data_IF_960765495073
#
_entry.id   IF_960765495073
#
_cell.length_a   1.000
_cell.length_b   1.000
_cell.length_c   1.000
_cell.angle_alpha   90.00
_cell.angle_beta   90.00
_cell.angle_gamma   90.00
#
_symmetry.space_group_name_H-M   'P 1'
#
loop_
_entity.id
_entity.type
_entity.pdbx_description
1 polymer ?
#
# COMPACT_ATOMS: atom_id res chain seq x y z
N UNK A 1 7.21 15.49 -11.10
CA UNK A 1 7.09 14.40 -9.68
C UNK A 1 8.37 14.45 -9.67
N UNK A 2 9.15 14.37 -8.16
CA UNK A 2 10.37 14.47 -7.86
C UNK A 2 10.13 13.04 -7.16
N UNK A 3 10.71 11.63 -7.57
CA UNK A 3 10.64 10.36 -6.81
C UNK A 3 10.98 10.34 -5.52
N UNK A 4 10.38 9.89 -4.36
CA UNK A 4 10.59 9.37 -2.97
C UNK A 4 10.12 8.48 -2.82
N UNK A 5 11.84 7.84 -2.15
CA UNK A 5 11.72 6.42 -1.06
C UNK A 5 11.33 6.67 -0.07
N UNK A 6 10.16 6.30 0.43
CA UNK A 6 9.62 5.84 1.92
C UNK A 6 9.64 4.62 2.81
N UNK A 7 10.04 4.95 4.26
CA UNK A 7 10.24 4.04 4.88
C UNK A 7 8.91 3.92 6.13
N UNK A 8 8.70 3.16 7.03
CA UNK A 8 7.34 3.32 7.99
C UNK A 8 8.44 4.42 8.71
N UNK A 9 9.50 5.08 9.03
CA UNK A 9 9.66 5.97 9.95
C UNK A 9 10.24 7.57 9.31
N UNK A 10 10.55 7.23 7.76
CA UNK A 10 11.65 8.02 6.82
C UNK A 10 11.48 7.96 5.71
N UNK A 11 10.70 9.19 4.88
CA UNK A 11 11.03 9.66 3.35
C UNK A 11 12.51 10.68 2.96
N UNK A 12 12.81 9.81 1.95
CA UNK A 12 14.09 10.06 1.07
C UNK A 12 13.88 10.85 -0.05
N UNK A 13 13.75 11.94 -0.10
CA UNK A 13 13.69 13.09 -1.85
C UNK A 13 14.51 12.87 -2.80
N UNK A 14 14.31 12.52 -4.12
CA UNK A 14 15.63 12.09 -5.15
C UNK A 14 16.19 10.89 -4.83
N UNK A 15 16.09 9.98 -4.11
CA UNK A 15 17.00 8.73 -3.20
C UNK A 15 18.23 8.55 -4.76
N UNK A 16 19.26 8.40 -4.18
CA UNK A 16 20.13 7.72 -5.18
C UNK A 16 20.43 5.96 -5.31
N UNK A 17 21.00 5.38 -5.92
CA UNK A 17 21.09 3.90 -6.00
C UNK A 17 21.57 3.42 -4.50
N UNK A 18 22.82 4.28 -3.84
CA UNK A 18 23.33 3.79 -3.03
C UNK A 18 22.45 4.13 -1.66
N UNK A 19 21.53 4.76 -1.32
CA UNK A 19 20.62 5.38 -0.55
C UNK A 19 19.28 3.84 -0.68
N UNK A 20 18.51 3.62 -2.25
CA UNK A 20 18.08 2.42 -2.22
C UNK A 20 18.55 1.42 -1.51
N UNK A 21 19.72 1.16 -1.94
CA UNK A 21 20.39 -0.02 -1.12
C UNK A 21 20.33 -0.57 0.24
N UNK A 22 20.89 0.84 0.58
CA UNK A 22 21.07 0.76 2.02
C UNK A 22 19.53 0.46 2.84
N UNK A 23 18.37 1.10 2.36
CA UNK A 23 17.17 1.15 2.79
C UNK A 23 16.47 0.07 2.91
N UNK A 24 16.73 -0.81 1.50
CA UNK A 24 16.26 -1.91 1.04
C UNK A 24 17.08 -3.28 2.10
N UNK A 25 18.45 -2.79 2.52
CA UNK A 25 19.00 -3.97 3.06
C UNK A 25 19.06 -3.52 4.45
N UNK A 26 18.46 -2.77 4.87
CA UNK A 26 17.95 -2.67 6.12
C UNK A 26 16.37 -2.82 6.95
N UNK A 27 15.72 -3.50 5.65
CA UNK A 27 14.52 -4.47 6.08
C UNK A 27 15.06 -5.64 6.63
N UNK A 28 14.83 -5.70 8.07
CA UNK A 28 14.66 -6.64 9.13
C UNK A 28 13.10 -7.40 9.18
N UNK A 29 12.10 -7.28 8.64
CA UNK A 29 10.97 -7.52 9.53
C UNK A 29 10.05 -7.75 10.85
N UNK A 30 10.72 -6.56 10.99
CA UNK A 30 10.72 -6.45 12.95
C UNK A 30 9.96 -4.81 12.25
N UNK A 31 11.01 -4.02 12.79
CA UNK A 31 10.43 -2.28 12.63
C UNK A 31 10.41 -2.05 11.15
N UNK A 32 11.62 -2.69 10.68
CA UNK A 32 11.46 -2.16 9.25
C UNK A 32 10.97 -3.06 8.06
N UNK A 33 9.92 -3.36 8.08
CA UNK A 33 8.99 -4.41 6.89
C UNK A 33 9.05 -3.63 5.75
N UNK A 34 8.69 -2.84 5.27
CA UNK A 34 8.09 -2.28 4.30
C UNK A 34 9.11 -0.89 3.67
N UNK A 35 9.44 -0.83 2.34
CA UNK A 35 9.78 0.28 1.24
C UNK A 35 8.45 0.54 0.51
N UNK A 36 8.76 1.99 0.49
CA UNK A 36 7.87 2.14 -1.01
C UNK A 36 8.77 3.44 -2.02
N UNK A 37 9.08 3.50 -3.16
CA UNK A 37 9.42 4.10 -3.79
C UNK A 37 8.33 4.62 -5.26
N UNK A 38 8.14 5.81 -4.98
CA UNK A 38 7.28 6.14 -6.25
C UNK A 38 7.40 7.88 -6.36
N UNK A 39 6.74 8.18 -7.46
CA UNK A 39 6.34 10.31 -7.39
C UNK A 39 5.21 10.10 -6.82
N UNK A 40 4.57 9.37 -6.60
CA UNK A 40 2.88 9.75 -5.96
C UNK A 40 2.28 8.15 -5.47
N UNK A 41 1.48 8.27 -4.64
CA UNK A 41 0.91 7.08 -4.00
C UNK A 41 -0.36 6.14 -4.79
N UNK A 42 -0.44 6.81 -6.40
CA UNK A 42 -0.90 6.40 -7.42
C UNK A 42 -0.08 5.23 -7.86
N UNK A 43 1.32 5.89 -7.90
CA UNK A 43 2.10 5.00 -8.63
C UNK A 43 3.42 4.54 -8.28
N UNK A 44 4.04 3.59 -7.89
CA UNK A 44 4.67 2.98 -6.85
C UNK A 44 5.02 1.51 -7.04
N UNK A 45 6.08 1.50 -6.47
CA UNK A 45 6.74 0.40 -6.46
C UNK A 45 6.79 0.15 -4.82
N UNK A 46 6.23 -0.85 -4.19
CA UNK A 46 6.85 -1.24 -2.42
C UNK A 46 7.61 -2.71 -2.51
N UNK A 47 7.88 -2.88 -1.89
CA UNK A 47 8.70 -4.27 -1.20
C UNK A 47 8.29 -4.41 0.14
N UNK A 48 8.07 -5.57 0.62
CA UNK A 48 7.54 -6.18 2.22
C UNK A 48 8.36 -7.09 2.34
N UNK A 49 8.61 -7.47 3.73
CA UNK A 49 9.52 -9.03 3.55
C UNK A 49 10.90 -8.65 4.50
N UNK A 50 12.11 -8.86 4.22
CA UNK A 50 13.31 -9.19 5.06
C UNK A 50 14.32 -9.67 4.40
N UNK A 51 15.91 -9.10 4.35
CA UNK A 51 16.82 -9.71 4.06
C UNK A 51 16.60 -11.57 4.59
N UNK A 52 16.29 -11.55 5.57
CA UNK A 52 16.44 -12.67 6.47
C UNK A 52 15.13 -14.15 5.61
N UNK A 53 14.10 -13.54 5.23
CA UNK A 53 12.65 -13.88 4.71
C UNK A 53 13.02 -13.92 2.93
N UNK A 54 13.47 -13.35 2.49
CA UNK A 54 13.44 -12.72 1.03
C UNK A 54 12.47 -11.83 1.39
N UNK A 55 11.66 -11.20 -0.16
CA UNK A 55 10.79 -10.02 -0.61
C UNK A 55 9.71 -10.43 -1.17
N UNK A 56 9.16 -9.72 -1.19
CA UNK A 56 7.29 -9.75 -1.91
C UNK A 56 7.51 -8.16 -2.69
N UNK A 57 6.93 -8.03 -3.75
CA UNK A 57 6.45 -6.92 -4.34
C UNK A 57 5.33 -6.36 -4.75
N UNK A 58 4.27 -5.12 -4.32
CA UNK A 58 3.62 -4.77 -4.75
C UNK A 58 4.13 -3.53 -5.99
N UNK A 59 3.20 -3.43 -7.06
CA UNK A 59 3.13 -2.55 -7.87
C UNK A 59 1.59 -1.35 -8.44
N UNK A 60 1.86 -0.63 -7.84
CA UNK A 60 0.59 0.32 -8.31
C UNK A 60 0.73 1.22 -9.37
N UNK A 61 0.22 0.93 -10.86
CA UNK A 61 0.14 2.06 -11.45
C UNK A 61 -1.20 2.72 -12.06
N UNK A 62 -1.09 3.97 -11.30
CA UNK A 62 -2.26 4.96 -11.59
C UNK A 62 -3.28 4.67 -10.88
N UNK A 63 -3.58 3.43 -10.82
CA UNK A 63 -4.91 3.60 -9.96
C UNK A 63 -4.94 1.83 -8.95
N UNK A 64 -5.89 1.78 -8.12
CA UNK A 64 -6.42 0.86 -6.74
C UNK A 64 -6.47 -0.30 -7.98
N UNK A 65 -7.04 -0.15 -8.96
CA UNK A 65 -7.53 -0.97 -10.28
C UNK A 65 -6.18 -2.20 -10.80
N UNK A 66 -5.36 -0.97 -10.71
CA UNK A 66 -4.34 -1.42 -11.58
C UNK A 66 -2.72 -1.67 -10.54
N UNK A 67 -3.28 -2.36 -9.31
CA UNK A 67 -2.42 -2.94 -8.29
C UNK A 67 -2.10 -4.41 -8.54
N UNK A 68 -0.79 -5.13 -8.53
CA UNK A 68 -0.35 -5.95 -8.59
C UNK A 68 0.84 -6.64 -7.53
N UNK A 69 0.82 -7.73 -7.90
CA UNK A 69 1.74 -8.52 -6.42
C UNK A 69 2.32 -9.46 -6.96
N UNK A 70 3.66 -9.09 -6.70
CA UNK A 70 4.47 -10.42 -7.25
C UNK A 70 3.87 -11.76 -7.04
N UNK A 71 4.25 -12.90 -7.45
CA UNK A 71 3.62 -14.34 -6.74
C UNK A 71 4.71 -14.93 -6.71
N UNK A 72 6.04 -14.43 -6.37
CA UNK A 72 7.06 -15.33 -5.56
C UNK A 72 7.28 -13.62 -4.42
N UNK A 73 7.35 -14.26 -3.56
CA UNK A 73 7.36 -13.66 -1.88
C UNK A 73 8.78 -14.14 -1.80
N UNK A 74 9.47 -14.49 -1.93
CA UNK A 74 11.36 -14.64 -1.21
C UNK A 74 12.04 -13.69 -2.58
N UNK A 75 11.88 -13.31 -2.92
CA UNK A 75 12.97 -12.25 -3.79
C UNK A 75 13.83 -12.02 -3.13
N UNK A 76 15.45 -12.21 -3.62
CA UNK A 76 16.45 -12.03 -2.90
C UNK A 76 16.74 -10.43 -3.08
N UNK A 77 17.77 -9.85 -2.37
CA UNK A 77 17.81 -8.16 -1.68
C UNK A 77 17.89 -7.71 -3.13
N UNK A 78 19.33 -8.18 -3.96
CA UNK A 78 20.40 -7.66 -5.09
C UNK A 78 19.35 -7.58 -5.99
N UNK A 79 18.61 -8.82 -6.35
CA UNK A 79 17.47 -8.70 -7.50
C UNK A 79 16.42 -7.20 -6.93
N UNK A 80 15.99 -7.32 -5.72
CA UNK A 80 14.69 -5.93 -5.60
C UNK A 80 15.34 -4.72 -5.44
N UNK A 81 16.77 -4.60 -5.10
CA UNK A 81 17.71 -3.42 -5.37
C UNK A 81 17.82 -3.29 -6.62
N UNK A 82 17.85 -3.78 -7.83
CA UNK A 82 18.46 -3.83 -8.82
C UNK A 82 17.05 -3.19 -9.52
N UNK A 83 15.62 -3.87 -9.43
CA UNK A 83 14.18 -3.70 -9.65
C UNK A 83 13.81 -1.98 -9.48
N UNK A 84 14.25 -1.53 -7.91
CA UNK A 84 13.95 -0.25 -7.49
C UNK A 84 14.78 0.75 -7.87
N UNK A 85 15.92 0.35 -8.36
CA UNK A 85 17.10 1.33 -9.09
C UNK A 85 16.43 1.67 -10.58
N UNK A 86 16.28 0.49 -11.26
CA UNK A 86 15.46 0.28 -12.88
C UNK A 86 14.14 1.74 -12.38
N UNK A 87 13.28 1.23 -11.87
CA UNK A 87 12.01 1.75 -11.52
C UNK A 87 12.67 3.55 -11.34
N UNK A 88 13.37 4.19 -10.28
CA UNK A 88 13.88 5.33 -10.06
C UNK A 88 14.08 5.66 -11.56
N UNK A 89 14.58 5.40 -12.04
CA UNK A 89 15.37 5.85 -13.66
C UNK A 89 14.30 5.92 -14.68
N UNK A 90 13.08 5.08 -14.50
CA UNK A 90 11.88 4.97 -15.12
C UNK A 90 12.37 3.91 -16.03
N UNK A 91 12.68 3.12 -16.21
CA UNK A 91 13.42 1.48 -16.45
C UNK A 91 12.24 1.00 -16.04
N UNK A 92 11.90 -0.33 -16.78
CA UNK A 92 10.66 -1.08 -16.31
C UNK A 92 10.95 -2.11 -16.59
N UNK A 93 11.81 -2.89 -17.53
CA UNK A 93 12.27 -3.62 -17.94
C UNK A 93 12.50 -5.32 -16.82
N UNK A 94 12.77 -4.91 -16.05
CA UNK A 94 12.69 -5.66 -14.72
C UNK A 94 11.40 -6.10 -14.18
N UNK A 95 10.49 -6.00 -14.73
CA UNK A 95 8.60 -5.59 -14.52
C UNK A 95 8.41 -7.55 -15.34
N UNK A 96 9.44 -7.44 -16.33
CA UNK A 96 8.95 -9.00 -17.33
C UNK A 96 9.64 -10.05 -16.36
N UNK A 97 10.76 -9.92 -15.52
CA UNK A 97 11.82 -10.88 -14.78
C UNK A 97 10.95 -11.60 -13.80
N UNK A 98 9.45 -11.35 -13.28
CA UNK A 98 8.75 -11.11 -12.25
C UNK A 98 7.61 -11.91 -12.69
N UNK A 99 6.51 -13.02 -12.72
CA UNK A 99 5.22 -13.00 -11.94
C UNK A 99 4.27 -12.27 -11.62
N UNK A 100 3.59 -11.69 -12.00
CA UNK A 100 2.39 -10.65 -11.24
C UNK A 100 1.10 -11.53 -11.04
N UNK A 101 0.31 -11.07 -9.80
CA UNK A 101 -0.90 -11.11 -9.58
C UNK A 101 -1.51 -9.69 -9.54
N UNK A 102 -2.72 -9.86 -9.92
CA UNK A 102 -3.81 -8.61 -9.89
C UNK A 102 -4.04 -8.75 -8.36
N UNK A 103 -4.10 -7.88 -7.48
CA UNK A 103 -4.14 -7.41 -6.28
C UNK A 103 -5.87 -6.71 -6.24
N UNK A 104 -6.89 -8.09 -6.13
CA UNK A 104 -8.13 -7.29 -5.68
C UNK A 104 -8.34 -6.84 -4.64
N UNK A 105 -8.22 -5.82 -4.35
CA UNK A 105 -9.17 -5.07 -3.49
C UNK A 105 -10.46 -5.18 -3.24
N UNK A 106 -10.90 -5.80 -2.38
CA UNK A 106 -12.55 -6.24 -1.42
C UNK A 106 -12.51 -4.89 -0.99
N UNK A 107 -13.15 -3.99 -1.01
CA UNK A 107 -13.34 -3.09 -0.34
C UNK A 107 -14.22 -3.90 0.32
N UNK A 108 -14.29 -3.51 1.99
CA UNK A 108 -15.24 -3.97 2.93
C UNK A 108 -16.57 -3.88 2.60
N UNK A 109 -17.58 -4.27 2.83
CA UNK A 109 -19.45 -4.64 1.76
C UNK A 109 -19.37 -4.19 3.31
N UNK A 110 -19.23 -2.24 3.14
CA UNK A 110 -19.92 -1.55 4.55
C UNK A 110 -21.50 -1.71 4.46
N UNK A 111 -21.98 -2.50 5.13
CA UNK A 111 -23.17 -2.50 5.29
C UNK A 111 -24.19 -1.48 5.66
N UNK A 112 -25.17 -1.05 5.01
CA UNK A 112 -25.73 -0.20 5.12
C UNK A 112 -26.08 0.53 6.86
N UNK A 113 -25.95 -0.30 7.42
CA UNK A 113 -25.65 0.63 9.16
C UNK A 113 -25.05 1.36 9.51
N UNK A 114 -23.63 1.57 8.61
CA UNK A 114 -22.85 2.30 9.03
C UNK A 114 -23.32 3.81 8.35
N UNK A 115 -23.98 3.74 7.50
CA UNK A 115 -24.55 5.25 6.68
C UNK A 115 -25.45 6.05 7.67
N UNK A 116 -25.31 7.23 7.64
CA UNK A 116 -25.86 8.15 8.51
C UNK A 116 -27.72 8.23 7.90
N UNK A 117 -28.17 7.20 7.29
CA UNK A 117 -29.61 6.98 7.44
C UNK A 117 -29.82 6.01 8.80
N UNK A 118 -29.10 5.06 9.33
CA UNK A 118 -28.55 4.16 10.67
C UNK A 118 -28.99 5.46 12.08
N UNK A 119 -28.47 6.34 11.84
CA UNK A 119 -28.49 7.73 12.68
C UNK A 119 -29.69 8.28 12.53
N UNK A 120 -30.81 8.53 11.13
CA UNK A 120 -31.48 9.13 11.44
C UNK A 120 -33.05 8.18 11.76
N UNK A 121 -32.73 6.63 11.43
CA UNK A 121 -33.85 5.68 11.77
C UNK A 121 -33.97 5.45 13.69
N UNK A 122 -32.42 5.91 14.41
CA UNK A 122 -32.78 6.14 15.43
C UNK A 122 -32.82 7.07 16.45
N UNK A 123 -33.16 8.05 15.52
CA UNK A 123 -33.16 9.58 16.28
C UNK A 123 -34.74 9.69 15.60
N UNK A 124 -35.52 9.00 14.77
CA UNK A 124 -36.54 9.22 14.61
C UNK A 124 -37.86 7.91 15.63
N UNK A 125 -36.96 6.74 15.83
CA UNK A 125 -37.45 6.55 17.14
C UNK A 125 -37.32 6.95 18.65
N UNK A 126 -36.32 7.69 18.97
CA UNK A 126 -36.03 8.36 19.88
C UNK A 126 -37.12 9.49 20.39
N UNK A 127 -37.32 10.01 18.99
CA UNK A 127 -38.30 10.77 18.79
C UNK A 127 -39.84 10.59 18.86
N UNK A 128 -39.99 9.72 18.19
CA UNK A 128 -41.49 8.81 19.17
C UNK A 128 -41.61 8.45 19.67
N UNK A 129 -40.57 7.93 20.69
CA UNK A 129 -40.76 7.43 22.14
C UNK A 129 -41.24 8.69 22.97
N UNK A 130 -40.19 9.65 23.17
CA UNK A 130 -40.39 11.12 23.39
C UNK A 130 -41.89 11.57 23.18
N UNK A 131 -41.92 11.61 21.91
CA UNK A 131 -43.77 12.29 21.73
C UNK A 131 -44.74 10.96 22.67
N UNK A 132 -44.24 10.38 22.63
CA UNK A 132 -45.26 8.84 22.91
C UNK A 132 -45.98 9.03 24.87
N UNK A 133 -44.26 9.51 25.25
CA UNK A 133 -45.02 9.53 26.47
C UNK A 133 -44.84 11.30 27.13
N UNK A 134 -44.78 11.98 26.18
CA UNK A 134 -45.18 13.92 26.38
C UNK A 134 -46.45 13.90 25.93
N UNK A 135 -46.62 13.13 24.50
CA UNK A 135 -48.30 13.46 24.24
C UNK A 135 -49.43 12.73 25.33
N UNK A 136 -49.22 12.02 26.06
CA UNK A 136 -50.24 11.82 27.10
C UNK A 136 -50.68 12.98 28.33
#
# INVERSE_FOLDING_TARGET
MAMILSTHDTGYERPDDATIAKVLASLDGGRNVLATLGPTDENYVQTHGSVRTGFGLDLQDGSLERRYRSTNRALPLDWVTEAFQKYAKGDLSWRHEVEWEKDEIRLPDTGWWNSWAAYILMLAAVAGVVWLVHGR
#
